data_IF_879634729402
#
_entry.id   IF_879634729402
#
_cell.length_a   1.000
_cell.length_b   1.000
_cell.length_c   1.000
_cell.angle_alpha   90.00
_cell.angle_beta   90.00
_cell.angle_gamma   90.00
#
_symmetry.space_group_name_H-M   'P 1'
#
loop_
_entity.id
_entity.type
_entity.pdbx_description
1 polymer ?
#
# COMPACT_ATOMS: atom_id res chain seq x y z
N UNK A 1 -12.49 11.55 22.86
CA UNK A 1 -11.13 11.27 21.53
C UNK A 1 -11.66 9.94 20.63
N UNK A 2 -11.35 9.16 21.14
CA UNK A 2 -11.57 7.65 20.46
C UNK A 2 -13.08 7.43 20.40
N UNK A 3 -13.75 7.78 21.08
CA UNK A 3 -15.41 7.76 20.65
C UNK A 3 -15.89 8.27 19.01
N UNK A 4 -15.19 9.78 19.76
CA UNK A 4 -15.56 10.61 18.01
C UNK A 4 -14.94 10.54 17.11
N UNK A 5 -13.21 9.56 17.03
CA UNK A 5 -12.93 9.31 16.02
C UNK A 5 -13.83 7.76 15.24
N UNK A 6 -14.39 7.21 16.24
CA UNK A 6 -15.01 6.09 15.75
C UNK A 6 -16.48 6.85 14.90
N UNK A 7 -16.78 7.66 15.55
CA UNK A 7 -18.16 8.39 14.64
C UNK A 7 -17.81 8.75 13.65
N UNK A 8 -16.90 9.75 13.59
CA UNK A 8 -16.25 9.77 12.22
C UNK A 8 -15.79 8.73 11.24
N UNK A 9 -15.28 7.96 11.22
CA UNK A 9 -15.20 6.78 10.70
C UNK A 9 -16.20 6.45 10.47
N UNK A 10 -17.28 5.88 11.26
CA UNK A 10 -18.48 5.21 10.41
C UNK A 10 -19.48 6.46 9.33
N UNK A 11 -18.94 7.36 9.46
CA UNK A 11 -20.11 8.82 9.32
C UNK A 11 -18.66 8.69 7.54
N UNK A 12 -17.85 8.66 7.65
CA UNK A 12 -16.86 8.67 6.20
C UNK A 12 -16.88 7.36 5.74
N UNK A 13 -17.15 6.56 6.14
CA UNK A 13 -17.82 4.74 5.61
C UNK A 13 -19.00 5.11 5.35
N UNK A 14 -19.69 6.17 5.63
CA UNK A 14 -21.09 6.40 5.38
C UNK A 14 -21.19 6.90 3.53
N UNK A 15 -20.54 8.18 3.78
CA UNK A 15 -20.25 9.05 2.76
C UNK A 15 -19.64 8.57 1.78
N UNK A 16 -18.74 7.94 1.30
CA UNK A 16 -17.38 6.40 0.74
C UNK A 16 -19.21 5.92 0.06
N UNK A 17 -19.78 5.14 0.59
CA UNK A 17 -20.84 4.16 0.29
C UNK A 17 -22.03 5.25 -0.52
N UNK A 18 -22.47 5.50 -0.06
CA UNK A 18 -23.31 7.22 -0.82
C UNK A 18 -22.84 7.42 -2.08
N UNK A 19 -21.58 8.15 -2.23
CA UNK A 19 -21.19 8.85 -2.95
C UNK A 19 -20.85 7.24 -4.43
N UNK A 20 -20.15 6.50 -3.92
CA UNK A 20 -20.29 5.09 -4.74
C UNK A 20 -21.23 4.74 -5.40
N UNK A 21 -22.14 4.59 -4.25
CA UNK A 21 -23.97 4.22 -5.17
C UNK A 21 -24.55 5.37 -5.48
N UNK A 22 -24.25 6.75 -5.66
CA UNK A 22 -24.65 7.46 -6.28
C UNK A 22 -24.04 7.67 -7.73
N UNK A 23 -22.69 7.53 -7.74
CA UNK A 23 -21.77 7.58 -8.81
C UNK A 23 -22.11 5.72 -9.84
N UNK A 24 -22.60 5.07 -9.20
CA UNK A 24 -23.28 3.77 -9.79
C UNK A 24 -24.52 4.67 -10.56
N UNK A 25 -25.62 4.68 -9.40
CA UNK A 25 -26.52 5.20 -10.14
C UNK A 25 -26.52 6.39 -11.43
N UNK A 26 -25.54 6.87 -11.45
CA UNK A 26 -25.69 7.76 -12.22
C UNK A 26 -24.81 7.29 -13.54
N UNK A 27 -23.93 6.50 -13.35
CA UNK A 27 -23.13 5.77 -14.39
C UNK A 27 -24.61 5.04 -15.40
N UNK A 28 -24.97 4.13 -14.57
CA UNK A 28 -26.58 3.51 -15.06
C UNK A 28 -27.67 3.92 -15.76
N UNK A 29 -27.35 5.60 -15.40
CA UNK A 29 -28.33 6.92 -16.21
C UNK A 29 -27.43 6.66 -17.86
N UNK A 30 -26.41 6.87 -17.93
CA UNK A 30 -25.46 7.26 -18.59
C UNK A 30 -25.55 5.67 -19.92
N UNK A 31 -25.76 4.48 -19.20
CA UNK A 31 -25.52 3.19 -19.81
C UNK A 31 -25.83 3.19 -21.18
N UNK A 32 -27.08 3.08 -21.78
CA UNK A 32 -28.00 3.13 -23.06
C UNK A 32 -27.24 4.05 -23.89
N UNK A 33 -26.67 5.16 -23.24
CA UNK A 33 -25.93 6.21 -24.59
C UNK A 33 -24.64 6.02 -24.35
N UNK A 34 -23.99 5.00 -23.58
CA UNK A 34 -22.45 5.11 -24.35
C UNK A 34 -22.22 3.67 -25.43
N UNK A 35 -21.31 4.70 -25.87
CA UNK A 35 -21.00 3.23 -26.93
C UNK A 35 -20.40 1.87 -25.99
N UNK A 36 -20.27 0.75 -27.09
CA UNK A 36 -20.00 -0.22 -26.39
C UNK A 36 -18.51 -0.81 -26.34
N UNK A 37 -18.08 0.59 -26.61
CA UNK A 37 -16.52 0.75 -26.15
C UNK A 37 -16.26 1.74 -26.32
N UNK A 38 -16.54 2.29 -25.06
CA UNK A 38 -16.09 3.73 -24.54
C UNK A 38 -14.34 3.77 -24.49
N UNK A 39 -14.16 5.01 -24.61
CA UNK A 39 -12.52 5.92 -24.01
C UNK A 39 -12.18 5.42 -22.73
N UNK A 40 -11.35 5.13 -22.19
CA UNK A 40 -10.81 5.05 -20.97
C UNK A 40 -9.50 5.51 -20.91
N UNK A 41 -9.27 7.28 -21.25
CA UNK A 41 -7.74 7.69 -20.98
C UNK A 41 -7.15 7.58 -19.64
N UNK A 42 -5.64 7.37 -19.73
CA UNK A 42 -4.65 7.78 -18.76
C UNK A 42 -3.19 8.62 -18.89
N UNK A 43 -3.62 8.90 -19.96
CA UNK A 43 -2.60 9.98 -20.97
C UNK A 43 -2.44 10.99 -20.30
N UNK A 44 -1.52 11.50 -20.65
CA UNK A 44 -1.37 13.46 -20.33
C UNK A 44 -2.07 14.12 -21.48
N UNK A 45 -2.15 13.97 -22.59
CA UNK A 45 -2.66 14.64 -24.00
C UNK A 45 -4.70 14.78 -24.39
N UNK A 46 -5.04 14.75 -23.11
CA UNK A 46 -6.64 14.43 -22.73
C UNK A 46 -7.21 13.92 -24.04
N UNK A 47 -6.72 12.94 -24.61
CA UNK A 47 -7.51 12.11 -26.05
C UNK A 47 -7.53 10.74 -25.18
N UNK A 48 -8.94 10.23 -26.04
CA UNK A 48 -9.21 8.84 -25.53
C UNK A 48 -8.06 8.01 -26.34
N UNK A 49 -7.19 7.15 -25.59
CA UNK A 49 -6.53 6.29 -26.44
C UNK A 49 -6.74 4.55 -26.57
N UNK A 50 -7.65 4.58 -25.35
CA UNK A 50 -7.70 2.96 -25.21
C UNK A 50 -9.11 2.71 -24.73
N UNK A 51 -9.90 1.85 -25.59
CA UNK A 51 -11.19 1.81 -26.08
C UNK A 51 -11.27 0.75 -25.37
N UNK A 52 -12.73 0.17 -24.51
CA UNK A 52 -12.39 -0.88 -23.96
C UNK A 52 -14.21 -1.60 -23.58
N UNK A 53 -14.64 -2.45 -23.49
CA UNK A 53 -16.01 -2.91 -23.44
C UNK A 53 -16.35 -1.89 -22.09
N UNK A 54 -17.81 -1.31 -22.30
CA UNK A 54 -18.19 -0.70 -21.27
C UNK A 54 -18.70 -1.22 -20.18
N UNK A 55 -18.65 -2.54 -20.03
CA UNK A 55 -19.09 -3.20 -18.86
C UNK A 55 -17.55 -3.14 -17.81
N UNK A 56 -16.62 -2.67 -18.37
CA UNK A 56 -15.34 -1.99 -17.27
C UNK A 56 -15.68 -0.99 -17.16
N UNK A 57 -16.60 0.05 -17.36
CA UNK A 57 -17.38 1.45 -16.21
C UNK A 57 -17.83 1.04 -15.20
N UNK A 58 -17.87 -0.74 -14.94
CA UNK A 58 -18.49 -0.90 -13.71
C UNK A 58 -17.39 -1.14 -12.72
N UNK A 59 -15.95 -1.20 -12.99
CA UNK A 59 -14.91 -1.52 -12.11
C UNK A 59 -14.48 -0.62 -11.53
N UNK A 60 -14.33 1.06 -11.37
CA UNK A 60 -14.52 2.04 -10.83
C UNK A 60 -15.09 1.34 -9.26
N UNK A 61 -16.91 1.22 -8.99
CA UNK A 61 -17.63 0.89 -8.44
C UNK A 61 -16.90 -0.31 -8.08
N UNK A 62 -16.73 -1.45 -8.48
CA UNK A 62 -16.06 -2.59 -7.66
C UNK A 62 -14.92 -2.73 -6.79
N UNK A 63 -13.87 -1.38 -7.10
CA UNK A 63 -12.86 -1.68 -6.62
C UNK A 63 -13.18 -0.55 -5.62
N UNK A 64 -13.81 0.87 -5.79
CA UNK A 64 -14.34 1.18 -4.55
C UNK A 64 -14.90 0.43 -3.86
N UNK A 65 -16.14 -0.15 -4.05
CA UNK A 65 -16.29 -1.19 -2.69
C UNK A 65 -15.59 -2.40 -1.92
N UNK A 66 -14.57 -2.70 -2.96
CA UNK A 66 -13.62 -3.63 -2.28
C UNK A 66 -12.78 -2.51 -0.64
N UNK A 67 -12.17 -1.27 -1.68
CA UNK A 67 -11.68 -0.38 -0.68
C UNK A 67 -12.26 -0.13 1.01
N UNK A 68 -13.99 0.31 0.53
CA UNK A 68 -14.62 0.59 1.23
C UNK A 68 -15.02 -0.36 2.33
N UNK A 69 -15.34 -1.71 1.91
CA UNK A 69 -15.26 -3.06 2.74
C UNK A 69 -13.72 -3.13 3.57
N UNK A 70 -12.94 -3.20 3.07
CA UNK A 70 -11.65 -3.61 3.59
C UNK A 70 -11.23 -2.54 5.12
N UNK A 71 -11.48 -1.46 4.41
CA UNK A 71 -11.56 -0.09 5.41
C UNK A 71 -12.25 -0.13 6.70
N UNK A 72 -13.82 -0.29 6.55
CA UNK A 72 -14.60 -1.09 7.40
C UNK A 72 -14.26 -2.24 8.05
N UNK A 73 -14.05 -2.82 7.37
CA UNK A 73 -13.73 -4.30 8.60
C UNK A 73 -12.57 -4.29 9.00
N UNK A 74 -11.17 -3.37 8.62
CA UNK A 74 -9.91 -2.75 9.51
C UNK A 74 -10.30 -1.86 10.42
N UNK A 75 -11.34 -0.91 10.46
CA UNK A 75 -11.88 0.18 11.27
C UNK A 75 -12.42 -0.68 12.73
N UNK A 76 -13.46 -2.07 12.13
CA UNK A 76 -13.74 -3.11 13.46
C UNK A 76 -13.01 -3.68 13.95
N UNK A 77 -11.72 -3.90 13.11
CA UNK A 77 -10.40 -4.38 13.85
C UNK A 77 -9.83 -4.27 14.20
N UNK A 78 -9.31 -3.16 14.43
CA UNK A 78 -8.96 -2.01 15.12
C UNK A 78 -9.29 -1.37 16.54
N UNK A 79 -10.94 -1.83 16.39
CA UNK A 79 -11.88 -1.60 17.32
C UNK A 79 -11.64 -2.26 18.75
N UNK A 80 -11.53 -3.70 17.84
CA UNK A 80 -11.83 -4.67 19.33
C UNK A 80 -10.02 -5.38 19.55
N UNK A 81 -8.92 -5.19 19.08
CA UNK A 81 -7.63 -5.98 18.86
C UNK A 81 -6.88 -5.10 19.68
N UNK A 82 -6.17 -5.53 20.55
CA UNK A 82 -4.98 -4.35 21.03
C UNK A 82 -3.92 -4.83 20.31
N UNK A 83 -3.41 -3.51 20.14
CA UNK A 83 -2.24 -3.43 19.32
C UNK A 83 -1.09 -4.49 19.72
N UNK A 84 -1.00 -4.70 20.79
CA UNK A 84 0.49 -5.19 21.47
C UNK A 84 1.31 -4.62 21.56
N UNK A 85 1.17 -2.90 21.13
CA UNK A 85 2.35 -1.95 21.37
C UNK A 85 2.85 -2.33 22.94
N UNK A 86 3.99 -1.91 23.54
CA UNK A 86 4.70 -1.18 24.94
C UNK A 86 3.98 -0.31 24.62
N UNK A 87 2.81 0.40 24.34
CA UNK A 87 2.09 1.75 25.25
C UNK A 87 1.19 2.14 25.93
N UNK A 88 1.29 3.06 26.58
CA UNK A 88 -0.02 3.54 27.77
C UNK A 88 -0.81 3.34 27.37
N UNK A 89 -1.87 3.51 28.02
CA UNK A 89 -3.31 2.97 27.55
C UNK A 89 -3.88 4.28 26.74
N UNK A 90 -3.25 5.22 26.94
CA UNK A 90 -3.63 6.67 26.18
C UNK A 90 -3.06 6.78 25.26
N UNK A 91 -1.79 6.02 25.10
CA UNK A 91 -0.87 6.03 23.71
C UNK A 91 -1.99 4.53 22.57
N UNK A 92 -1.77 3.90 23.38
CA UNK A 92 -3.05 2.85 22.47
C UNK A 92 -4.09 3.44 22.01
N UNK A 93 -5.22 4.29 22.90
CA UNK A 93 -6.43 4.75 21.84
C UNK A 93 -5.80 5.88 20.58
N UNK A 94 -5.08 6.52 20.95
CA UNK A 94 -4.15 7.85 20.43
C UNK A 94 -4.26 6.75 19.00
N UNK A 95 -3.20 5.60 18.76
CA UNK A 95 -2.47 4.92 18.06
C UNK A 95 -3.55 4.48 17.44
N UNK A 96 -4.68 3.73 17.91
CA UNK A 96 -5.69 3.39 17.28
C UNK A 96 -6.86 4.11 16.54
N UNK A 97 -6.63 5.61 16.71
CA UNK A 97 -7.10 6.87 16.08
C UNK A 97 -6.78 6.98 14.91
N UNK A 98 -5.23 6.96 15.31
CA UNK A 98 -4.31 7.67 13.96
C UNK A 98 -4.61 6.53 12.83
N UNK A 99 -4.56 5.14 13.25
CA UNK A 99 -4.58 4.41 11.92
C UNK A 99 -6.15 4.45 11.37
N UNK A 100 -6.62 4.70 12.03
CA UNK A 100 -8.33 4.67 11.67
C UNK A 100 -8.50 6.10 10.99
N UNK A 101 -7.98 7.09 11.36
CA UNK A 101 -8.73 8.60 10.59
C UNK A 101 -7.29 8.10 8.92
N UNK A 102 -6.17 7.33 9.16
CA UNK A 102 -5.75 7.40 8.26
C UNK A 102 -5.53 6.57 7.42
N UNK A 103 -6.61 5.19 7.38
CA UNK A 103 -7.61 4.37 6.80
C UNK A 103 -8.56 5.22 6.18
N UNK A 104 -9.60 5.94 6.88
CA UNK A 104 -10.78 6.79 6.04
C UNK A 104 -9.85 7.42 5.23
N UNK A 105 -9.02 8.09 5.50
CA UNK A 105 -8.22 9.60 4.55
C UNK A 105 -8.12 8.68 3.36
N UNK A 106 -7.07 7.95 3.34
CA UNK A 106 -6.85 6.51 1.94
C UNK A 106 -8.07 6.69 1.60
N UNK A 107 -9.52 5.81 2.23
CA UNK A 107 -10.37 5.43 1.62
C UNK A 107 -11.21 6.42 0.68
N UNK A 108 -11.21 7.50 1.14
CA UNK A 108 -11.83 9.03 0.88
C UNK A 108 -11.43 9.34 -0.78
N UNK A 109 -9.65 9.31 -0.57
CA UNK A 109 -9.44 9.73 -1.76
C UNK A 109 -9.30 9.10 -2.85
N UNK A 110 -9.40 7.43 -2.36
CA UNK A 110 -9.29 6.73 -3.63
C UNK A 110 -10.85 6.72 -4.49
N UNK A 111 -12.20 6.93 -3.41
CA UNK A 111 -13.46 6.73 -3.47
C UNK A 111 -12.96 8.03 -4.61
N UNK A 112 -12.87 9.22 -4.29
CA UNK A 112 -12.82 10.27 -4.82
C UNK A 112 -12.13 9.88 -6.44
N UNK A 113 -11.35 9.60 -6.41
CA UNK A 113 -10.30 9.09 -7.79
C UNK A 113 -11.21 7.89 -8.70
N UNK A 114 -12.02 7.28 -7.73
CA UNK A 114 -12.92 6.32 -8.82
C UNK A 114 -13.95 7.26 -9.35
N UNK A 115 -14.37 8.21 -8.61
CA UNK A 115 -15.31 9.35 -8.73
C UNK A 115 -15.73 10.16 -10.37
N UNK A 116 -14.18 10.50 -10.44
CA UNK A 116 -13.88 10.91 -11.41
C UNK A 116 -13.69 10.23 -12.51
N UNK A 117 -12.89 8.66 -12.39
CA UNK A 117 -13.52 7.89 -13.47
C UNK A 117 -14.05 7.89 -13.60
N UNK A 118 -15.66 7.62 -12.81
CA UNK A 118 -16.97 7.24 -13.61
C UNK A 118 -17.30 8.11 -14.21
N UNK A 119 -16.84 9.72 -14.06
CA UNK A 119 -17.34 10.71 -14.39
C UNK A 119 -16.66 10.59 -16.27
N UNK A 120 -15.65 10.69 -15.89
CA UNK A 120 -14.93 10.44 -17.16
C UNK A 120 -15.49 9.71 -18.06
N UNK A 121 -15.39 8.54 -17.63
CA UNK A 121 -16.51 7.50 -18.66
C UNK A 121 -17.64 7.85 -18.82
N UNK A 122 -18.67 8.41 -17.64
CA UNK A 122 -19.45 8.49 -18.62
C UNK A 122 -20.22 9.81 -19.36
N UNK A 123 -19.15 10.83 -19.07
CA UNK A 123 -19.09 11.93 -20.21
C UNK A 123 -18.53 11.85 -21.45
N UNK A 124 -17.81 10.84 -21.59
CA UNK A 124 -16.50 10.70 -22.52
C UNK A 124 -15.73 11.82 -22.95
N UNK A 125 -15.13 12.08 -21.68
CA UNK A 125 -14.24 12.93 -21.65
C UNK A 125 -12.95 12.36 -21.23
N UNK A 126 -11.78 13.25 -21.32
CA UNK A 126 -10.56 12.86 -20.73
C UNK A 126 -10.18 12.50 -19.07
N UNK A 127 -9.84 11.64 -18.54
CA UNK A 127 -9.42 12.20 -16.90
C UNK A 127 -8.72 13.40 -16.98
N UNK A 128 -9.41 14.21 -15.47
CA UNK A 128 -8.78 15.07 -15.27
C UNK A 128 -7.50 14.86 -13.99
N UNK A 129 -6.39 16.18 -14.53
CA UNK A 129 -4.82 15.83 -13.56
C UNK A 129 -5.39 15.80 -11.90
N UNK A 130 -6.74 15.69 -11.59
CA UNK A 130 -7.53 15.63 -10.03
C UNK A 130 -6.74 14.25 -9.87
N UNK A 131 -6.90 13.24 -10.64
CA UNK A 131 -6.64 11.98 -10.13
C UNK A 131 -5.27 11.65 -9.74
N UNK A 132 -3.89 12.49 -10.47
CA UNK A 132 -2.78 11.81 -10.05
C UNK A 132 -3.12 12.65 -9.06
N UNK A 133 -3.31 13.91 -8.97
CA UNK A 133 -3.27 14.81 -7.28
C UNK A 133 -3.90 13.67 -6.07
N UNK A 134 -5.24 13.03 -6.89
CA UNK A 134 -5.93 12.16 -5.37
C UNK A 134 -4.91 10.97 -5.10
N UNK A 135 -4.17 10.11 -5.95
CA UNK A 135 -3.69 8.98 -5.95
C UNK A 135 -2.41 9.90 -4.70
N UNK A 136 -1.60 10.68 -6.00
CA UNK A 136 -0.01 11.14 -4.53
C UNK A 136 -1.05 11.68 -3.55
N UNK A 137 -1.82 12.53 -3.20
CA UNK A 137 -2.40 12.52 -1.56
C UNK A 137 -2.48 11.42 -1.13
N UNK A 138 -3.18 10.11 -1.29
CA UNK A 138 -3.81 9.10 -0.63
C UNK A 138 -1.97 8.32 -0.52
N UNK A 139 -1.03 8.57 -0.90
CA UNK A 139 0.39 7.75 -0.73
C UNK A 139 0.71 8.99 0.14
N UNK A 140 0.62 10.21 0.00
CA UNK A 140 1.50 11.38 1.20
C UNK A 140 0.79 10.98 2.58
N UNK A 141 -0.92 10.67 2.74
CA UNK A 141 -2.02 10.78 3.88
C UNK A 141 -1.09 9.36 4.40
N UNK A 142 -0.93 8.54 3.73
CA UNK A 142 -0.53 7.17 4.30
C UNK A 142 0.89 7.29 4.93
N UNK A 143 1.94 7.98 4.76
CA UNK A 143 3.23 8.48 5.20
C UNK A 143 3.13 9.39 6.28
N UNK A 144 2.45 10.43 6.00
CA UNK A 144 1.99 11.09 7.24
C UNK A 144 1.52 9.81 8.14
N UNK A 145 0.51 8.99 8.31
CA UNK A 145 -0.28 8.12 9.34
C UNK A 145 1.01 7.21 9.87
N UNK A 146 2.11 7.02 8.97
CA UNK A 146 2.71 6.59 9.36
C UNK A 146 3.55 7.05 10.13
N UNK A 147 3.86 8.02 10.00
CA UNK A 147 5.38 8.65 10.84
C UNK A 147 4.48 9.01 11.98
N UNK A 148 3.09 9.92 12.03
CA UNK A 148 2.63 10.29 13.69
C UNK A 148 2.07 9.08 14.42
N UNK A 149 2.05 7.54 13.34
CA UNK A 149 2.08 6.27 14.58
C UNK A 149 3.32 6.29 14.99
N UNK A 150 4.61 6.16 14.30
CA UNK A 150 5.81 6.41 15.08
C UNK A 150 6.03 7.36 16.39
N UNK A 151 5.35 8.74 15.92
CA UNK A 151 6.21 9.40 16.92
C UNK A 151 4.92 9.40 18.22
N UNK A 152 3.85 8.72 18.19
CA UNK A 152 2.99 8.27 19.22
C UNK A 152 3.37 7.64 20.12
N UNK A 153 4.03 5.95 18.98
CA UNK A 153 4.32 4.93 19.40
C UNK A 153 5.44 5.57 20.92
N UNK A 154 6.45 6.23 19.97
CA UNK A 154 7.90 6.84 21.05
C UNK A 154 7.62 7.88 22.02
N UNK A 155 6.46 8.79 22.17
CA UNK A 155 5.65 9.88 22.63
C UNK A 155 5.15 8.84 24.28
N UNK A 156 4.67 7.43 24.04
CA UNK A 156 3.79 6.82 24.80
C UNK A 156 4.21 5.98 25.29
N UNK A 157 5.62 5.02 24.76
CA UNK A 157 6.34 4.30 25.43
C UNK A 157 6.18 3.94 27.20
N UNK A 158 5.77 2.51 27.50
CA UNK A 158 6.29 2.85 28.78
C UNK A 158 7.11 1.86 29.09
N UNK A 159 7.79 2.68 30.00
CA UNK A 159 9.07 2.36 29.86
C UNK A 159 9.30 1.05 31.13
N UNK A 160 8.18 0.94 31.89
CA UNK A 160 8.17 0.07 33.40
C UNK A 160 7.57 -1.76 32.32
N UNK A 161 7.28 -1.66 31.40
CA UNK A 161 6.42 -2.62 31.11
C UNK A 161 7.32 -3.81 30.59
N UNK A 162 6.97 -5.13 30.75
CA UNK A 162 8.06 -6.03 30.79
C UNK A 162 7.81 -6.28 28.66
N UNK A 163 8.66 -6.62 28.24
CA UNK A 163 8.51 -6.89 27.35
C UNK A 163 7.33 -7.82 26.42
N UNK A 164 6.45 -7.62 26.04
CA UNK A 164 5.30 -8.87 25.60
C UNK A 164 6.23 -9.08 24.09
N UNK A 165 6.02 -10.38 24.05
CA UNK A 165 6.60 -11.39 23.00
C UNK A 165 7.30 -10.45 21.35
N UNK A 166 8.41 -11.00 21.20
CA UNK A 166 8.63 -10.45 19.70
C UNK A 166 7.84 -11.21 18.49
N UNK A 167 7.27 -12.30 19.02
CA UNK A 167 7.31 -13.80 18.44
C UNK A 167 5.38 -12.87 17.42
N UNK A 168 4.45 -12.51 17.99
CA UNK A 168 2.91 -11.26 17.40
C UNK A 168 3.59 -10.69 16.45
N UNK A 169 4.63 -9.96 16.60
CA UNK A 169 5.45 -9.02 15.73
C UNK A 169 5.69 -9.70 14.55
N UNK A 170 6.72 -10.80 14.60
CA UNK A 170 7.23 -10.95 13.51
C UNK A 170 6.51 -11.86 12.81
N UNK A 171 4.88 -12.77 13.38
CA UNK A 171 4.29 -12.81 12.70
C UNK A 171 3.20 -12.27 11.66
N UNK A 172 2.94 -11.19 12.40
CA UNK A 172 2.63 -9.93 11.98
C UNK A 172 3.22 -9.87 10.13
N UNK A 173 4.94 -9.08 11.09
CA UNK A 173 5.27 -8.53 9.87
C UNK A 173 5.72 -9.50 8.49
N UNK A 174 5.52 -10.40 8.53
CA UNK A 174 5.40 -11.95 7.86
C UNK A 174 4.11 -11.33 7.01
N UNK A 175 3.37 -12.07 7.27
CA UNK A 175 1.70 -11.97 6.81
C UNK A 175 1.59 -10.66 6.03
N UNK A 176 1.72 -9.82 6.32
CA UNK A 176 1.67 -8.28 5.70
C UNK A 176 2.68 -8.33 4.55
N UNK A 177 3.93 -8.65 4.60
CA UNK A 177 4.72 -8.39 3.76
C UNK A 177 3.75 -9.63 2.52
N UNK A 178 4.13 -10.78 2.92
CA UNK A 178 3.54 -11.87 1.85
C UNK A 178 2.01 -11.44 1.39
N UNK A 179 1.42 -10.98 2.26
CA UNK A 179 -0.38 -10.51 1.28
C UNK A 179 0.22 -9.54 0.69
N UNK A 180 1.08 -8.42 0.91
CA UNK A 180 1.18 -7.07 -0.23
C UNK A 180 1.24 -7.65 -1.32
N UNK A 181 2.32 -8.48 -1.34
CA UNK A 181 3.31 -9.22 -2.77
C UNK A 181 2.39 -10.37 -2.78
N UNK A 182 1.33 -11.16 -2.15
CA UNK A 182 0.81 -12.03 -3.58
C UNK A 182 -0.97 -10.96 -3.65
N UNK A 183 -0.96 -10.27 -3.23
CA UNK A 183 -2.45 -9.37 -3.40
C UNK A 183 -1.74 -8.37 -5.12
N UNK A 184 -0.61 -8.39 -5.00
CA UNK A 184 -0.35 -7.62 -6.38
C UNK A 184 -0.47 -8.57 -7.64
N UNK A 185 -0.74 -9.61 -7.67
CA UNK A 185 -0.32 -11.28 -8.15
C UNK A 185 -1.82 -10.83 -9.04
N UNK A 186 -2.86 -11.04 -8.72
CA UNK A 186 -4.25 -10.90 -9.63
C UNK A 186 -4.21 -9.27 -10.04
N UNK A 187 -3.61 -8.48 -9.58
CA UNK A 187 -3.87 -6.75 -10.04
C UNK A 187 -3.02 -7.18 -11.52
N UNK A 188 -1.89 -7.64 -11.35
CA UNK A 188 -0.89 -7.92 -12.71
C UNK A 188 -1.50 -8.40 -13.34
N UNK A 189 -1.99 -9.91 -13.33
CA UNK A 189 -2.92 -10.60 -14.20
C UNK A 189 -3.84 -9.83 -14.64
N UNK A 190 -5.00 -9.36 -14.52
CA UNK A 190 -5.83 -8.49 -14.61
C UNK A 190 -5.47 -7.16 -15.43
N UNK A 191 -4.48 -6.90 -15.31
CA UNK A 191 -3.96 -5.17 -16.04
C UNK A 191 -2.94 -6.04 -17.22
N UNK A 192 -2.68 -7.22 -16.90
CA UNK A 192 -1.94 -7.60 -18.47
C UNK A 192 -2.51 -8.31 -19.69
N UNK A 193 -3.99 -8.54 -19.15
CA UNK A 193 -5.21 -8.13 -20.70
C UNK A 193 -5.11 -6.95 -21.27
N UNK A 194 -4.75 -5.89 -20.47
CA UNK A 194 -5.24 -4.52 -20.81
C UNK A 194 -3.86 -3.74 -20.83
N UNK A 195 -2.92 -4.02 -20.95
CA UNK A 195 -1.76 -3.17 -21.07
C UNK A 195 -1.55 -3.48 -22.70
N UNK A 196 -1.36 -2.60 -23.68
CA UNK A 196 -2.39 -2.58 -24.65
C UNK A 196 -1.47 -4.24 -25.26
N UNK A 197 -2.70 -4.78 -25.51
CA UNK A 197 -3.09 -6.46 -25.85
C UNK A 197 -3.04 -6.17 -27.35
N UNK A 198 -2.27 -6.01 -28.50
CA UNK A 198 -1.88 -7.04 -29.49
C UNK A 198 -2.76 -6.70 -30.35
N UNK A 199 -3.41 -5.41 -30.86
CA UNK A 199 -3.91 -5.01 -32.00
C UNK A 199 -2.75 -5.08 -33.12
N UNK A 200 -2.80 -6.11 -33.81
CA UNK A 200 -1.69 -6.52 -34.80
C UNK A 200 -1.22 -5.43 -35.72
N UNK A 201 -2.02 -4.10 -35.66
CA UNK A 201 -1.61 -3.34 -36.89
C UNK A 201 -1.33 -2.13 -36.02
N UNK A 202 -0.55 -2.48 -34.40
CA UNK A 202 -0.09 -1.13 -33.67
C UNK A 202 1.74 -1.32 -34.32
N UNK A 203 2.39 -0.19 -34.07
CA UNK A 203 3.81 -0.99 -33.91
C UNK A 203 4.69 -1.13 -32.53
N UNK A 204 3.67 -1.10 -31.66
CA UNK A 204 3.80 -1.51 -30.07
C UNK A 204 3.37 -2.60 -29.31
N UNK A 205 3.03 -3.30 -30.40
CA UNK A 205 2.48 -4.74 -29.92
C UNK A 205 3.50 -5.31 -29.23
N UNK A 206 2.97 -5.76 -27.80
CA UNK A 206 3.96 -6.86 -26.62
C UNK A 206 4.31 -5.69 -26.02
N UNK A 207 4.71 -4.55 -26.21
CA UNK A 207 5.47 -4.02 -25.34
C UNK A 207 4.26 -2.71 -24.15
N UNK A 208 4.77 -2.32 -22.95
CA UNK A 208 4.69 -1.63 -22.11
C UNK A 208 5.24 -0.45 -22.21
N UNK A 209 4.18 0.94 -21.72
CA UNK A 209 4.89 2.23 -21.69
C UNK A 209 5.88 2.51 -20.59
N UNK A 210 6.99 3.11 -19.96
CA UNK A 210 7.83 2.73 -18.86
C UNK A 210 8.27 4.31 -19.09
N UNK A 211 7.44 5.30 -18.42
CA UNK A 211 7.59 6.67 -18.56
C UNK A 211 8.65 6.83 -17.58
N UNK A 212 9.66 6.44 -16.67
CA UNK A 212 11.35 6.40 -16.09
C UNK A 212 12.13 6.36 -17.28
N UNK A 213 11.91 5.64 -18.64
CA UNK A 213 12.39 5.77 -19.73
C UNK A 213 12.09 6.29 -21.15
N UNK A 214 10.88 7.44 -20.66
CA UNK A 214 9.86 7.35 -22.00
C UNK A 214 10.27 6.81 -23.37
N UNK A 215 10.09 5.36 -23.02
CA UNK A 215 10.19 4.12 -24.08
C UNK A 215 9.34 3.19 -23.65
N UNK A 216 8.55 2.54 -24.86
CA UNK A 216 8.00 1.21 -25.07
C UNK A 216 8.99 0.12 -24.77
N UNK A 217 8.69 -1.05 -23.89
CA UNK A 217 9.63 -2.03 -23.55
C UNK A 217 8.80 -3.04 -23.25
N UNK A 218 9.59 -4.41 -23.71
CA UNK A 218 9.04 -5.35 -23.58
C UNK A 218 7.94 -5.45 -22.29
N UNK A 219 6.66 -6.23 -22.06
CA UNK A 219 5.89 -6.12 -21.42
C UNK A 219 6.13 -7.16 -20.09
N UNK A 220 7.15 -8.47 -20.08
CA UNK A 220 7.64 -9.31 -19.26
C UNK A 220 8.44 -8.40 -18.29
N UNK A 221 9.11 -7.17 -18.80
CA UNK A 221 10.10 -6.50 -17.61
C UNK A 221 8.62 -6.32 -16.58
N UNK A 222 7.24 -5.80 -16.64
CA UNK A 222 7.04 -5.46 -15.22
C UNK A 222 6.89 -7.01 -14.04
N UNK A 223 7.28 -7.79 -14.51
CA UNK A 223 7.13 -8.69 -13.64
C UNK A 223 8.50 -8.90 -12.89
N UNK A 224 9.65 -8.22 -13.04
CA UNK A 224 10.85 -7.79 -12.60
C UNK A 224 10.83 -7.44 -10.99
N UNK A 225 10.11 -6.72 -10.83
CA UNK A 225 10.07 -6.41 -9.56
C UNK A 225 9.53 -6.78 -8.47
N UNK A 226 8.17 -8.00 -9.10
CA UNK A 226 7.83 -9.15 -8.91
C UNK A 226 8.78 -9.97 -8.55
N UNK A 227 9.60 -10.79 -9.11
CA UNK A 227 10.56 -11.81 -9.11
C UNK A 227 11.57 -11.04 -7.99
N UNK A 228 11.67 -9.57 -7.66
CA UNK A 228 12.72 -9.69 -7.40
C UNK A 228 12.60 -9.56 -5.73
N UNK A 229 11.00 -9.03 -5.17
CA UNK A 229 11.04 -9.15 -4.03
C UNK A 229 10.60 -10.18 -3.55
N UNK A 230 10.02 -11.23 -4.09
CA UNK A 230 9.85 -13.00 -3.71
C UNK A 230 10.94 -13.24 -3.04
N UNK A 231 12.21 -13.63 -4.02
CA UNK A 231 13.55 -13.87 -3.51
C UNK A 231 14.12 -13.29 -2.64
N UNK A 232 14.02 -12.14 -2.40
CA UNK A 232 14.26 -11.05 -1.06
C UNK A 232 13.37 -11.75 0.11
N UNK A 233 12.43 -11.55 -0.26
CA UNK A 233 11.37 -12.25 1.26
C UNK A 233 11.20 -13.08 1.64
N UNK A 234 11.79 -14.07 0.33
CA UNK A 234 12.27 -15.53 0.90
C UNK A 234 13.72 -15.59 1.75
N UNK A 235 14.03 -15.22 0.78
CA UNK A 235 15.90 -14.98 1.64
C UNK A 235 16.07 -14.61 2.95
N UNK A 236 14.82 -13.45 3.40
CA UNK A 236 14.84 -12.44 5.10
C UNK A 236 14.06 -13.61 5.74
N UNK A 237 13.23 -14.45 5.05
CA UNK A 237 12.13 -15.98 5.64
C UNK A 237 13.18 -16.62 6.56
N UNK A 238 14.18 -17.05 5.61
CA UNK A 238 15.31 -18.34 6.23
C UNK A 238 15.80 -17.73 6.91
N UNK A 239 16.61 -16.54 6.58
CA UNK A 239 17.39 -15.51 7.58
C UNK A 239 16.93 -15.10 9.05
N UNK A 240 15.48 -15.08 9.26
CA UNK A 240 14.83 -14.78 10.19
C UNK A 240 14.67 -15.81 11.20
N UNK A 241 14.08 -16.95 10.44
CA UNK A 241 13.85 -18.71 10.89
C UNK A 241 15.04 -19.05 11.48
N UNK A 242 16.02 -18.77 10.93
CA UNK A 242 17.32 -19.29 11.77
C UNK A 242 18.09 -18.65 12.66
N UNK A 243 17.14 -16.94 13.04
CA UNK A 243 17.96 -16.52 13.83
C UNK A 243 17.24 -16.60 14.80
N UNK A 244 15.51 -17.21 14.47
CA UNK A 244 14.56 -17.08 15.74
C UNK A 244 15.39 -18.46 16.62
N UNK A 245 15.62 -19.71 15.73
CA UNK A 245 16.16 -20.66 16.12
C UNK A 245 17.43 -20.17 17.29
N UNK A 246 18.45 -19.78 16.31
CA UNK A 246 19.58 -19.01 17.60
C UNK A 246 19.19 -18.02 18.56
N UNK A 247 18.11 -17.47 18.68
CA UNK A 247 17.38 -16.68 20.02
C UNK A 247 18.34 -15.50 19.83
N UNK A 248 18.42 -14.91 18.14
CA UNK A 248 19.10 -13.78 18.16
C UNK A 248 17.72 -12.45 17.45
N UNK A 249 17.48 -12.16 18.64
CA UNK A 249 16.59 -10.92 18.51
C UNK A 249 16.39 -10.10 17.46
N UNK A 250 17.75 -9.25 17.96
CA UNK A 250 17.98 -8.08 17.03
C UNK A 250 18.43 -8.91 15.52
N UNK A 251 18.87 -9.76 15.13
CA UNK A 251 18.69 -10.28 13.52
C UNK A 251 17.02 -10.48 13.19
N UNK A 252 16.28 -10.90 14.02
CA UNK A 252 14.85 -11.32 13.99
C UNK A 252 14.18 -9.89 13.46
N UNK A 253 14.07 -8.51 14.35
CA UNK A 253 13.63 -7.89 14.50
C UNK A 253 14.09 -7.05 12.94
N UNK A 254 15.21 -7.34 12.79
CA UNK A 254 15.94 -6.74 11.24
C UNK A 254 15.06 -6.81 9.85
N UNK A 255 15.57 -8.51 10.05
CA UNK A 255 14.73 -8.96 8.90
C UNK A 255 13.29 -9.02 8.81
N UNK A 256 12.41 -8.75 9.75
CA UNK A 256 11.09 -8.39 9.72
C UNK A 256 10.99 -6.77 9.56
N UNK A 257 11.43 -6.09 9.55
CA UNK A 257 11.79 -4.55 8.61
C UNK A 257 11.91 -4.65 7.83
N UNK A 258 13.04 -5.27 7.50
CA UNK A 258 13.12 -5.00 5.62
C UNK A 258 12.25 -5.86 4.64
N UNK A 259 11.73 -7.15 5.74
CA UNK A 259 10.18 -7.51 4.67
C UNK A 259 9.26 -6.50 4.59
N UNK A 260 9.15 -5.65 5.76
CA UNK A 260 7.89 -4.82 5.32
C UNK A 260 8.29 -4.12 4.41
N UNK A 261 9.29 -2.92 4.65
CA UNK A 261 10.07 -2.36 3.77
C UNK A 261 10.01 -2.46 2.11
N UNK A 262 10.52 -3.83 2.20
CA UNK A 262 10.18 -4.55 0.59
C UNK A 262 9.00 -4.46 0.06
N UNK A 263 8.08 -5.33 0.84
CA UNK A 263 6.71 -5.72 0.41
C UNK A 263 6.00 -3.88 -0.01
N UNK A 264 6.42 -3.21 0.94
CA UNK A 264 5.48 -1.91 0.85
C UNK A 264 6.49 -1.34 -0.85
N UNK A 265 7.63 -1.25 -0.47
CA UNK A 265 7.92 -0.06 -1.80
C UNK A 265 7.92 -0.95 -2.89
N UNK A 266 8.23 -2.52 -2.71
CA UNK A 266 7.84 -3.39 -4.42
C UNK A 266 6.53 -2.91 -4.59
N UNK A 267 5.55 -3.40 -4.08
CA UNK A 267 3.99 -3.16 -3.92
C UNK A 267 3.92 -1.69 -4.67
N UNK A 268 3.98 -0.56 -4.26
CA UNK A 268 4.36 0.56 -4.68
C UNK A 268 5.08 0.45 -5.87
N UNK A 269 6.33 0.67 -6.17
CA UNK A 269 6.54 0.08 -7.52
C UNK A 269 6.06 -0.19 -8.32
N UNK A 270 5.33 -1.97 -8.16
CA UNK A 270 4.67 -2.28 -9.77
C UNK A 270 3.63 -1.45 -9.68
N UNK A 271 2.72 -0.82 -8.58
CA UNK A 271 2.06 -0.35 -9.32
C UNK A 271 1.74 1.03 -10.28
N UNK A 272 2.85 1.58 -9.58
CA UNK A 272 3.12 3.27 -10.39
C UNK A 272 3.58 2.61 -11.89
N UNK A 273 3.82 1.51 -11.97
CA UNK A 273 4.79 0.81 -13.32
C UNK A 273 3.16 0.74 -14.47
N UNK A 274 2.51 -0.13 -13.31
CA UNK A 274 1.26 -0.38 -14.18
C UNK A 274 0.24 0.27 -14.41
N UNK A 275 0.61 1.96 -13.60
CA UNK A 275 -0.37 3.05 -14.04
C UNK A 275 0.63 4.00 -14.69
N UNK A 276 1.45 3.43 -15.40
CA UNK A 276 2.69 4.29 -16.34
C UNK A 276 3.30 5.37 -15.67
N UNK A 277 3.07 5.29 -14.08
CA UNK A 277 3.88 6.66 -13.53
C UNK A 277 4.92 6.23 -13.27
N UNK A 278 6.07 7.58 -13.66
CA UNK A 278 7.29 7.46 -13.18
C UNK A 278 7.93 7.43 -12.05
N UNK A 279 8.62 6.30 -11.19
CA UNK A 279 9.42 5.82 -10.26
C UNK A 279 9.74 7.04 -9.55
N UNK A 280 9.46 7.93 -9.26
CA UNK A 280 10.49 8.99 -8.85
C UNK A 280 11.79 8.87 -7.86
N UNK A 281 12.85 9.55 -7.98
CA UNK A 281 13.65 9.69 -7.69
C UNK A 281 13.54 9.67 -5.62
N UNK A 282 12.35 10.27 -5.23
CA UNK A 282 12.59 9.98 -4.30
C UNK A 282 11.68 8.86 -3.62
N UNK A 283 11.07 7.68 -4.64
CA UNK A 283 10.53 7.09 -3.79
C UNK A 283 11.93 5.95 -3.39
N UNK A 284 12.43 5.75 -4.22
CA UNK A 284 13.83 5.38 -4.01
C UNK A 284 14.82 5.73 -2.86
N UNK A 285 15.09 7.10 -3.19
CA UNK A 285 15.46 7.63 -1.83
C UNK A 285 15.16 7.41 -0.43
N UNK A 286 14.07 7.14 -0.27
CA UNK A 286 12.79 6.86 1.14
C UNK A 286 13.37 5.54 1.33
N UNK A 287 13.25 4.59 0.56
CA UNK A 287 13.70 3.31 0.49
C UNK A 287 14.99 2.81 0.84
N UNK A 288 15.99 3.52 0.50
CA UNK A 288 17.71 3.36 0.53
C UNK A 288 17.46 3.88 2.36
N UNK A 289 17.15 4.71 2.33
CA UNK A 289 17.31 5.39 3.63
C UNK A 289 16.75 4.70 4.76
N UNK A 290 15.97 3.99 4.88
CA UNK A 290 14.76 3.18 5.75
C UNK A 290 15.21 1.75 5.71
N UNK A 291 16.22 1.65 4.87
CA UNK A 291 17.47 -0.06 4.47
C UNK A 291 18.01 0.30 5.72
N UNK A 292 18.76 1.68 5.48
CA UNK A 292 19.93 2.23 5.58
C UNK A 292 19.70 2.09 7.55
N UNK A 293 19.03 2.93 7.55
CA UNK A 293 18.01 3.32 9.22
C UNK A 293 17.53 1.71 9.92
N UNK A 294 17.26 0.77 9.22
CA UNK A 294 17.45 -0.75 9.42
C UNK A 294 18.50 -1.37 10.27
N UNK A 295 18.99 -1.32 9.06
CA UNK A 295 21.03 -1.84 9.69
C UNK A 295 21.86 -1.25 10.35
N UNK A 296 22.00 0.43 10.69
CA UNK A 296 22.58 1.21 11.87
C UNK A 296 21.73 0.55 13.05
N UNK A 297 20.47 0.48 13.20
CA UNK A 297 19.35 0.13 14.44
C UNK A 297 19.77 -1.25 14.54
N UNK A 298 20.29 -2.48 13.64
CA UNK A 298 20.64 -3.71 13.98
C UNK A 298 22.30 -3.60 14.37
N UNK A 299 23.19 -2.73 13.62
CA UNK A 299 24.54 -2.99 14.11
C UNK A 299 24.45 -2.08 15.63
N UNK A 300 23.67 -1.70 16.09
CA UNK A 300 23.19 -0.62 17.41
C UNK A 300 23.05 -1.82 18.69
N UNK A 301 21.81 -2.50 18.01
CA UNK A 301 21.12 -3.38 18.92
C UNK A 301 22.63 -4.57 19.20
N UNK A 302 22.81 -5.41 18.06
CA UNK A 302 23.87 -6.10 18.06
C UNK A 302 25.12 -5.80 19.05
N UNK A 303 25.67 -4.68 18.54
CA UNK A 303 26.87 -4.02 19.66
C UNK A 303 26.83 -3.74 21.16
N UNK A 304 25.20 -4.20 21.63
CA UNK A 304 24.61 -3.38 23.07
C UNK A 304 24.72 -4.70 23.08
N UNK A 305 24.49 -6.20 22.97
CA UNK A 305 24.22 -7.55 22.97
C UNK A 305 25.23 -7.82 23.41
N UNK A 306 26.42 -7.63 22.56
CA UNK A 306 27.72 -7.98 22.92
C UNK A 306 28.38 -7.47 24.11
N UNK A 307 28.47 -6.36 24.40
CA UNK A 307 28.97 -5.66 25.57
C UNK A 307 28.36 -6.14 26.71
N UNK A 308 27.31 -6.44 26.97
CA UNK A 308 26.19 -7.04 28.12
C UNK A 308 27.16 -8.54 28.26
N UNK A 309 27.75 -9.13 27.31
CA UNK A 309 28.35 -10.73 27.54
C UNK A 309 29.55 -11.02 28.07
N UNK A 310 30.47 -9.46 27.61
CA UNK A 310 31.45 -9.44 28.57
C UNK A 310 31.99 -9.03 29.92
N UNK A 311 30.95 -8.09 29.73
CA UNK A 311 31.24 -7.46 31.38
C UNK A 311 30.15 -8.60 32.55
N UNK A 312 29.71 -9.90 32.02
CA UNK A 312 29.22 -10.67 32.83
C UNK A 312 30.54 -11.52 33.22
N UNK A 313 31.34 -11.66 32.12
CA UNK A 313 32.54 -12.65 31.92
C UNK A 313 33.74 -12.31 32.83
N UNK A 314 33.76 -10.73 33.32
CA UNK A 314 35.15 -10.25 33.94
C UNK A 314 34.25 -9.82 35.31
N UNK A 315 33.50 -10.39 36.09
CA UNK A 315 32.60 -10.36 37.55
C UNK A 315 32.22 -11.77 37.88
N UNK A 316 32.97 -12.42 37.25
CA UNK A 316 33.72 -14.34 38.05
C UNK A 316 35.05 -14.49 38.34
#
# INVERSE_FOLDING_TARGET
MYKAVKLIHRILIFACIAVTAGSLVYYLTKWGSLPDEPGIHFGSDRNFDVYASRVYGFYPHLISSITIGITAFSGWLIGRKSTGLNITEKGEKLFKAEIMLTIDVIALLVTLTFLEWTLAVSHQRALSNIVLVLIGAAFIAGGIGIIAEIITVMANKNKSAVKKGSDTFHRSCRTASWLLTVLYLPLLAFCWERLPSDDVTDQYHGLAYFANFDAYLAKWLLIVPSAVVIVILAVLEVIGSKAKKGGNEALVRFTDRLKLINGVFFFWWDLALMCEAPLGIISAGIYAALCVVCAVLYLRKRNRSDKGKYCIQKGK
#
